data_IF_081522975453
#
_entry.id   IF_081522975453
#
_cell.length_a   1.000
_cell.length_b   1.000
_cell.length_c   1.000
_cell.angle_alpha   90.00
_cell.angle_beta   90.00
_cell.angle_gamma   90.00
#
_symmetry.space_group_name_H-M   'P 1'
#
loop_
_entity.id
_entity.type
_entity.pdbx_description
1 polymer ?
#
# COMPACT_ATOMS: atom_id res chain seq x y z
N UNK A 1 -21.14 -5.06 -11.67
CA UNK A 1 -19.40 -5.94 -11.02
C UNK A 1 -19.53 -5.27 -9.55
N UNK A 2 -19.27 -6.05 -8.51
CA UNK A 2 -19.06 -5.57 -7.68
C UNK A 2 -17.43 -5.17 -7.39
N UNK A 3 -17.11 -3.83 -6.50
CA UNK A 3 -15.87 -3.83 -6.32
C UNK A 3 -15.05 -4.49 -5.43
N UNK A 4 -14.44 -5.25 -5.45
CA UNK A 4 -13.78 -6.15 -4.42
C UNK A 4 -12.09 -5.33 -3.64
N UNK A 5 -11.58 -5.74 -2.51
CA UNK A 5 -10.07 -5.20 -2.51
C UNK A 5 -9.13 -5.85 -2.96
N UNK A 6 -9.64 -6.89 -3.51
CA UNK A 6 -8.86 -7.79 -4.68
C UNK A 6 -8.92 -7.48 -6.62
N UNK A 7 -9.71 -6.86 -6.69
CA UNK A 7 -9.93 -6.01 -7.98
C UNK A 7 -9.30 -4.59 -8.01
N UNK A 8 -8.91 -3.96 -6.61
CA UNK A 8 -8.11 -2.61 -6.64
C UNK A 8 -6.61 -3.21 -6.52
N UNK A 9 -6.47 -3.90 -5.65
CA UNK A 9 -5.11 -4.28 -5.70
C UNK A 9 -4.26 -4.51 -7.08
N UNK A 10 -5.40 -5.58 -7.54
CA UNK A 10 -4.86 -5.87 -9.51
C UNK A 10 -4.61 -4.62 -10.47
N UNK A 11 -5.74 -3.82 -10.14
CA UNK A 11 -5.29 -2.37 -11.27
C UNK A 11 -4.59 -1.85 -10.67
N UNK A 12 -4.05 -1.73 -9.16
CA UNK A 12 -3.06 -0.87 -8.92
C UNK A 12 -1.70 -1.40 -9.26
N UNK A 13 -1.80 -2.54 -9.32
CA UNK A 13 -0.86 -3.35 -9.47
C UNK A 13 -0.44 -3.21 -10.73
N UNK A 14 -1.33 -3.72 -12.17
CA UNK A 14 -1.45 -3.47 -13.61
C UNK A 14 -0.97 -1.93 -13.62
N UNK A 15 -1.86 -0.69 -13.08
CA UNK A 15 -1.39 0.89 -13.28
C UNK A 15 0.19 0.33 -13.28
N UNK A 16 0.62 0.01 -12.03
CA UNK A 16 2.42 0.30 -12.02
C UNK A 16 3.38 -0.59 -12.55
N UNK A 17 3.19 -1.70 -12.55
CA UNK A 17 3.54 -2.52 -13.45
C UNK A 17 4.08 -2.45 -15.02
N UNK A 18 2.38 -1.80 -15.28
CA UNK A 18 2.35 -2.01 -16.86
C UNK A 18 2.20 -0.25 -18.00
N UNK A 19 1.86 0.56 -17.00
CA UNK A 19 1.33 1.64 -17.13
C UNK A 19 2.88 3.02 -16.69
N UNK A 20 3.39 2.40 -15.57
CA UNK A 20 3.96 3.12 -14.90
C UNK A 20 5.34 2.61 -14.55
N UNK A 21 5.99 1.42 -15.39
CA UNK A 21 6.82 0.51 -15.97
C UNK A 21 7.89 -0.18 -14.52
N UNK A 22 7.42 0.05 -13.27
CA UNK A 22 7.87 0.17 -12.24
C UNK A 22 8.70 -1.14 -12.27
N UNK A 23 9.87 -1.47 -12.03
CA UNK A 23 10.41 -2.47 -12.01
C UNK A 23 10.10 -3.81 -11.19
N UNK A 24 9.86 -3.36 -9.77
CA UNK A 24 9.02 -4.48 -8.87
C UNK A 24 7.36 -4.07 -8.49
N UNK A 25 6.74 -5.02 -8.81
CA UNK A 25 5.50 -5.48 -8.36
C UNK A 25 5.08 -6.33 -7.29
N UNK A 26 4.56 -6.50 -5.75
CA UNK A 26 4.15 -7.08 -5.22
C UNK A 26 3.08 -7.53 -4.65
N UNK A 27 2.21 -7.85 -4.23
CA UNK A 27 0.82 -8.06 -3.70
C UNK A 27 0.99 -8.98 -2.04
N UNK A 28 0.25 -8.26 -1.32
CA UNK A 28 0.44 -9.07 0.24
C UNK A 28 1.80 -9.00 0.29
N UNK A 29 2.76 -7.99 0.86
CA UNK A 29 4.07 -8.02 0.58
C UNK A 29 4.49 -7.14 1.79
N UNK A 30 5.47 -7.86 2.54
CA UNK A 30 6.13 -6.55 3.92
C UNK A 30 7.44 -6.26 3.49
N UNK A 31 7.64 -4.74 3.32
CA UNK A 31 8.94 -4.23 3.17
C UNK A 31 10.01 -4.45 4.07
N UNK A 32 9.41 -4.92 5.68
CA UNK A 32 10.05 -4.75 6.47
C UNK A 32 11.27 -6.21 6.97
N UNK A 33 10.55 -7.18 5.76
CA UNK A 33 11.50 -8.40 5.91
C UNK A 33 11.05 -9.34 7.02
N UNK A 34 10.47 -8.65 7.84
CA UNK A 34 9.65 -9.05 9.41
C UNK A 34 8.87 -10.44 9.29
N UNK A 35 9.16 -11.44 10.13
CA UNK A 35 8.48 -13.26 9.29
C UNK A 35 7.08 -12.45 10.52
N UNK A 36 6.82 -11.64 11.60
CA UNK A 36 5.92 -11.74 12.17
C UNK A 36 5.21 -10.16 12.10
N UNK A 37 4.15 -9.90 11.63
CA UNK A 37 3.23 -8.37 10.99
C UNK A 37 2.84 -7.60 11.58
N UNK A 38 3.92 -7.34 12.42
CA UNK A 38 3.19 -6.24 13.71
C UNK A 38 3.90 -5.07 12.38
N UNK A 39 4.68 -4.91 12.08
CA UNK A 39 4.87 -3.47 10.71
C UNK A 39 3.33 -3.50 9.88
N UNK A 40 2.95 -4.99 9.85
CA UNK A 40 1.64 -4.50 8.91
C UNK A 40 2.45 -4.80 7.17
N UNK A 41 1.98 -5.76 6.38
CA UNK A 41 2.09 -6.23 5.23
C UNK A 41 1.31 -5.26 4.57
N UNK A 42 1.76 -4.89 3.19
CA UNK A 42 1.22 -3.96 2.28
C UNK A 42 0.13 -4.98 1.35
N UNK A 43 -0.96 -4.01 0.81
CA UNK A 43 -1.97 -4.87 -0.23
C UNK A 43 -0.98 -5.01 -1.61
N UNK A 44 -0.28 -3.69 -1.88
CA UNK A 44 0.55 -4.25 -3.20
C UNK A 44 1.62 -3.10 -2.34
N UNK A 45 2.65 -4.13 -2.87
CA UNK A 45 4.50 -3.35 -2.44
C UNK A 45 4.87 -2.80 -4.12
N UNK A 46 5.23 -1.92 -4.26
CA UNK A 46 6.18 -1.59 -5.81
C UNK A 46 7.51 -0.56 -5.36
N UNK A 47 8.28 -1.18 -6.30
CA UNK A 47 9.51 0.22 -6.46
C UNK A 47 9.51 0.64 -7.78
N UNK A 48 9.70 2.05 -7.74
CA UNK A 48 9.98 2.87 -8.80
C UNK A 48 10.94 2.62 -9.61
N UNK A 49 11.27 3.25 -10.55
CA UNK A 49 12.90 3.38 -11.44
C UNK A 49 13.83 3.83 -10.65
N UNK A 50 13.12 4.93 -10.07
CA UNK A 50 14.45 5.85 -8.69
C UNK A 50 14.66 5.07 -7.31
N UNK A 51 14.16 3.39 -6.97
CA UNK A 51 14.21 2.86 -6.35
C UNK A 51 13.40 3.21 -4.83
N UNK A 52 12.30 4.18 -5.22
CA UNK A 52 11.48 4.35 -4.13
C UNK A 52 10.35 2.92 -3.75
N UNK A 53 10.82 3.08 -2.40
CA UNK A 53 9.76 1.86 -2.20
C UNK A 53 8.58 2.63 -1.79
N UNK A 54 7.52 2.03 -2.62
CA UNK A 54 6.13 2.08 -2.40
C UNK A 54 5.48 1.26 -1.70
N UNK A 55 4.59 1.81 -0.59
CA UNK A 55 3.40 0.46 0.49
C UNK A 55 2.04 1.74 -0.28
N UNK A 56 1.46 0.64 -0.88
CA UNK A 56 -0.40 0.86 -0.91
C UNK A 56 -1.20 0.05 -0.06
N UNK A 57 -2.17 0.76 0.85
CA UNK A 57 -3.48 0.03 1.10
C UNK A 57 -4.43 0.49 0.74
N UNK A 58 -5.79 -0.55 0.68
CA UNK A 58 -6.33 -0.27 0.15
C UNK A 58 -7.82 -0.38 1.12
N UNK A 59 -8.73 0.64 1.08
CA UNK A 59 -9.92 0.94 1.98
C UNK A 59 -11.42 1.06 1.08
N UNK A 60 -12.23 -0.52 1.40
CA UNK A 60 -13.34 -0.43 0.51
C UNK A 60 -14.04 0.21 1.70
N UNK A 61 -13.70 0.98 3.09
CA UNK A 61 -15.14 1.36 3.62
C UNK A 61 -13.95 2.42 4.75
N UNK A 62 -14.56 3.24 5.38
CA UNK A 62 -14.41 4.29 6.54
C UNK A 62 -14.63 3.58 7.53
N UNK A 63 -14.96 2.18 7.75
CA UNK A 63 -14.80 1.35 8.97
C UNK A 63 -13.58 0.76 9.00
N UNK A 64 -12.98 0.37 7.64
CA UNK A 64 -11.47 -0.27 7.94
C UNK A 64 -10.45 1.00 7.52
N UNK A 65 -10.85 2.33 7.32
CA UNK A 65 -9.46 3.51 7.58
C UNK A 65 -9.56 3.52 8.94
N UNK A 66 -10.87 3.57 9.95
CA UNK A 66 -10.95 3.71 11.22
C UNK A 66 -10.17 2.58 12.31
N UNK A 67 -10.39 1.80 11.65
CA UNK A 67 -9.58 0.06 12.35
C UNK A 67 -8.49 0.79 12.36
N UNK A 68 -7.83 0.91 11.03
CA UNK A 68 -6.32 1.46 11.09
C UNK A 68 -5.68 2.10 11.79
N UNK A 69 -6.33 3.51 11.88
CA UNK A 69 -5.90 4.78 12.59
C UNK A 69 -4.99 4.48 13.90
N UNK A 70 -4.85 3.10 14.03
CA UNK A 70 -3.57 3.71 15.16
C UNK A 70 -2.06 3.18 14.96
N UNK A 71 -2.08 2.28 13.38
CA UNK A 71 -0.98 2.09 12.51
C UNK A 71 0.31 2.89 12.53
N UNK A 72 1.48 3.12 12.74
CA UNK A 72 2.11 4.29 12.72
C UNK A 72 2.26 4.84 11.34
N UNK A 73 2.02 3.94 10.02
CA UNK A 73 2.13 4.30 9.02
C UNK A 73 0.90 5.37 8.49
N UNK A 74 -0.58 5.24 9.31
CA UNK A 74 -1.59 5.94 8.92
C UNK A 74 -1.27 7.43 10.04
N UNK A 75 -0.56 7.33 11.28
CA UNK A 75 -0.41 8.42 11.88
C UNK A 75 0.69 9.60 11.10
N UNK A 76 1.89 8.87 10.53
CA UNK A 76 2.85 9.56 9.57
C UNK A 76 2.08 10.19 8.87
N UNK A 77 0.81 9.78 7.76
CA UNK A 77 0.26 10.28 7.01
C UNK A 77 -0.63 11.15 7.16
N UNK A 78 -1.11 10.98 8.39
CA UNK A 78 -1.80 12.15 8.84
C UNK A 78 -1.05 13.20 9.11
N UNK A 79 -0.03 13.19 9.65
CA UNK A 79 0.97 14.51 10.49
C UNK A 79 1.88 14.48 9.44
N UNK A 80 2.12 14.17 8.13
CA UNK A 80 2.42 14.75 6.99
C UNK A 80 4.02 14.61 6.70
N UNK A 81 4.36 13.40 7.74
CA UNK A 81 5.95 12.97 8.13
C UNK A 81 6.19 12.14 7.13
N UNK A 82 7.41 12.66 6.49
CA UNK A 82 7.64 11.82 5.31
C UNK A 82 8.74 10.74 6.03
N UNK A 83 8.28 9.51 5.55
CA UNK A 83 8.47 8.32 5.99
C UNK A 83 9.36 6.99 4.99
N UNK A 84 10.23 6.88 5.15
CA UNK A 84 10.44 5.40 4.22
C UNK A 84 9.93 4.26 4.45
N UNK A 85 9.13 3.21 4.19
CA UNK A 85 8.69 3.34 2.57
C UNK A 85 7.52 4.68 2.91
N UNK A 86 7.65 4.72 1.27
CA UNK A 86 6.07 5.91 0.93
C UNK A 86 5.30 5.33 0.82
N UNK A 87 3.74 5.80 1.75
CA UNK A 87 2.43 4.83 1.88
C UNK A 87 1.33 5.99 1.06
N UNK A 88 0.63 5.00 0.16
CA UNK A 88 -0.18 5.83 -0.16
C UNK A 88 -1.70 4.85 0.02
N UNK A 89 -2.98 5.58 0.15
CA UNK A 89 -3.92 5.05 0.58
C UNK A 89 -4.84 4.62 -0.88
N UNK A 90 -5.39 3.69 -1.21
CA UNK A 90 -6.60 4.05 -2.30
C UNK A 90 -7.87 3.96 -1.74
N UNK A 91 -8.94 4.13 -1.96
CA UNK A 91 -10.16 4.17 -1.16
C UNK A 91 -11.47 3.62 -2.92
N UNK A 92 -12.23 3.24 -2.28
CA UNK A 92 -13.04 2.59 -3.83
C UNK A 92 -14.46 3.07 -3.05
#
# INVERSE_FOLDING_TARGET
MRITSDSIKASVAAYYRYQRQFPLVALEANSQLEPFNDGGQADVLAVDKHRLLIEVEVKLTLADLKRDRHKLKHRNYRDNLVNYPTHLFYFA
#
